data_IF_229384476987
#
_entry.id   IF_229384476987
#
_cell.length_a   1.000
_cell.length_b   1.000
_cell.length_c   1.000
_cell.angle_alpha   90.00
_cell.angle_beta   90.00
_cell.angle_gamma   90.00
#
_symmetry.space_group_name_H-M   'P 1'
#
loop_
_entity.id
_entity.type
_entity.pdbx_description
1 polymer ?
#
# COMPACT_ATOMS: atom_id res chain seq x y z
N UNK A 1 -22.49 16.67 3.22
CA UNK A 1 -21.49 17.16 3.82
C UNK A 1 -21.49 16.37 5.50
N UNK A 2 -22.94 16.52 6.12
CA UNK A 2 -23.17 15.45 7.41
C UNK A 2 -22.45 14.03 7.21
N UNK A 3 -23.03 13.28 5.95
CA UNK A 3 -22.20 11.97 6.26
C UNK A 3 -21.15 12.26 6.04
N UNK A 4 -20.26 13.16 5.26
CA UNK A 4 -18.63 12.84 5.49
C UNK A 4 -18.00 12.92 6.78
N UNK A 5 -18.93 13.87 7.32
CA UNK A 5 -18.01 14.51 8.84
C UNK A 5 -18.11 13.15 9.55
N UNK A 6 -19.76 12.36 9.51
CA UNK A 6 -20.14 11.44 10.42
C UNK A 6 -19.07 9.98 10.38
N UNK A 7 -18.62 10.09 8.82
CA UNK A 7 -17.59 8.54 8.46
C UNK A 7 -16.15 9.01 8.77
N UNK A 8 -15.70 10.35 8.97
CA UNK A 8 -14.10 11.14 9.36
C UNK A 8 -14.09 10.93 10.75
N UNK A 9 -15.46 11.42 11.80
CA UNK A 9 -15.57 11.04 12.90
C UNK A 9 -15.69 9.27 13.48
N UNK A 10 -16.45 8.82 13.03
CA UNK A 10 -16.44 7.42 13.00
C UNK A 10 -14.86 6.67 13.32
N UNK A 11 -13.97 7.37 11.76
CA UNK A 11 -12.19 6.56 11.74
C UNK A 11 -11.79 7.21 13.50
N UNK A 12 -11.95 8.23 13.69
CA UNK A 12 -11.09 9.13 14.47
C UNK A 12 -11.18 8.19 15.77
N UNK A 13 -12.92 7.92 16.22
CA UNK A 13 -13.72 6.93 17.12
C UNK A 13 -12.97 5.83 17.55
N UNK A 14 -12.99 5.07 16.17
CA UNK A 14 -11.87 3.51 15.92
C UNK A 14 -10.27 4.03 16.66
N UNK A 15 -10.07 4.43 16.55
CA UNK A 15 -9.05 4.91 16.35
C UNK A 15 -8.31 5.19 18.01
N UNK A 16 -9.14 6.04 18.39
CA UNK A 16 -8.98 6.29 19.96
C UNK A 16 -9.30 5.23 20.91
N UNK A 17 -10.66 4.56 20.38
CA UNK A 17 -10.90 2.98 21.03
C UNK A 17 -9.89 2.06 20.80
N UNK A 18 -9.48 2.00 20.01
CA UNK A 18 -7.83 1.45 19.28
C UNK A 18 -6.83 1.89 20.47
N UNK A 19 -6.41 2.99 20.65
CA UNK A 19 -5.77 3.44 22.07
C UNK A 19 -6.00 3.27 23.05
N UNK A 20 -7.34 3.26 23.67
CA UNK A 20 -7.52 3.78 24.68
C UNK A 20 -7.79 1.83 25.26
N UNK A 21 -8.29 0.90 24.25
CA UNK A 21 -7.92 -0.52 24.73
C UNK A 21 -6.67 -1.30 25.34
N UNK A 22 -5.72 -0.66 24.20
CA UNK A 22 -4.30 -0.90 24.35
C UNK A 22 -3.68 0.01 25.70
N UNK A 23 -4.20 1.24 25.88
CA UNK A 23 -3.77 1.77 27.10
C UNK A 23 -4.55 1.13 28.39
N UNK A 24 -5.20 0.24 28.46
CA UNK A 24 -6.07 -0.16 29.57
C UNK A 24 -5.44 -1.78 29.89
N UNK A 25 -4.53 -2.24 28.87
CA UNK A 25 -3.74 -3.15 28.70
C UNK A 25 -4.50 -4.52 28.26
N UNK A 26 -5.91 -4.29 27.11
CA UNK A 26 -6.75 -5.21 26.58
C UNK A 26 -6.11 -6.02 25.54
N UNK A 27 -4.99 -4.79 24.61
CA UNK A 27 -4.22 -5.47 23.64
C UNK A 27 -3.13 -5.26 24.06
N UNK A 28 -2.18 -6.44 24.04
CA UNK A 28 -0.57 -6.56 23.70
C UNK A 28 0.00 -5.80 22.76
N UNK A 29 1.21 -5.91 22.42
CA UNK A 29 2.41 -5.69 21.52
C UNK A 29 2.06 -6.40 20.66
N UNK A 30 2.39 -7.69 21.43
CA UNK A 30 1.84 -9.06 20.46
C UNK A 30 0.82 -8.99 19.47
N UNK A 31 0.27 -8.89 19.85
CA UNK A 31 -1.82 -8.66 19.36
C UNK A 31 -1.91 -7.72 17.85
N UNK A 32 -1.17 -7.05 17.82
CA UNK A 32 -0.97 -6.16 16.40
C UNK A 32 -0.84 -7.19 15.41
N UNK A 33 0.29 -8.01 15.42
CA UNK A 33 1.07 -8.92 14.14
C UNK A 33 -0.07 -9.72 13.87
N UNK A 34 -0.98 -10.64 15.07
CA UNK A 34 -1.82 -11.70 14.85
C UNK A 34 -3.27 -10.66 14.07
N UNK A 35 -3.22 -9.80 14.67
CA UNK A 35 -4.38 -8.80 13.63
C UNK A 35 -4.42 -8.53 12.59
N UNK A 36 -2.73 -7.94 12.49
CA UNK A 36 -2.44 -7.64 10.88
C UNK A 36 -2.26 -8.57 10.20
N UNK A 37 -2.03 -9.76 10.38
CA UNK A 37 -2.08 -10.69 10.02
C UNK A 37 -3.36 -11.30 9.61
N UNK A 38 -4.47 -11.22 10.15
CA UNK A 38 -5.71 -11.98 9.96
C UNK A 38 -6.22 -10.47 8.56
N UNK A 39 -6.04 -9.17 9.01
CA UNK A 39 -6.84 -8.17 8.31
C UNK A 39 -6.13 -8.72 7.20
N UNK A 40 -4.57 -8.26 6.97
CA UNK A 40 -4.11 -8.54 5.25
C UNK A 40 -4.06 -10.04 4.48
N UNK A 41 -3.91 -11.07 5.02
CA UNK A 41 -4.12 -12.42 5.08
C UNK A 41 -5.68 -13.00 4.52
N UNK A 42 -6.93 -12.54 5.08
CA UNK A 42 -7.76 -12.67 5.18
C UNK A 42 -8.66 -11.71 4.45
N UNK A 43 -8.93 -10.80 5.74
CA UNK A 43 -10.17 -10.18 5.58
C UNK A 43 -9.76 -9.18 3.94
N UNK A 44 -8.66 -8.57 4.03
CA UNK A 44 -8.59 -7.50 2.84
C UNK A 44 -8.83 -8.15 1.94
N UNK A 45 -7.96 -9.66 1.57
CA UNK A 45 -8.35 -9.97 0.30
C UNK A 45 -10.08 -10.85 -0.21
N UNK A 46 -10.24 -11.32 0.75
CA UNK A 46 -11.64 -11.43 1.53
C UNK A 46 -13.09 -10.05 0.61
N UNK A 47 -12.57 -9.12 1.07
CA UNK A 47 -13.05 -7.74 1.09
C UNK A 47 -13.09 -7.60 -0.26
N UNK A 48 -12.01 -7.23 -1.37
CA UNK A 48 -11.54 -7.35 -2.39
C UNK A 48 -12.56 -8.07 -3.42
N UNK A 49 -12.20 -9.02 -3.40
CA UNK A 49 -13.26 -10.82 -4.24
C UNK A 49 -14.24 -10.18 -3.89
N UNK A 50 -15.07 -9.77 -2.84
CA UNK A 50 -16.33 -9.74 -2.95
C UNK A 50 -16.72 -8.67 -3.79
N UNK A 51 -15.92 -7.42 -3.29
CA UNK A 51 -16.91 -5.80 -4.28
C UNK A 51 -16.34 -6.49 -5.79
N UNK A 52 -15.20 -7.05 -5.92
CA UNK A 52 -15.50 -7.70 -7.21
C UNK A 52 -16.44 -8.43 -8.14
N UNK A 53 -16.93 -8.69 -7.21
CA UNK A 53 -17.98 -9.99 -7.68
C UNK A 53 -19.14 -9.69 -8.17
N UNK A 54 -19.57 -8.41 -8.00
CA UNK A 54 -20.69 -7.33 -8.55
C UNK A 54 -20.24 -6.44 -9.65
N UNK A 55 -19.24 -6.28 -10.11
CA UNK A 55 -19.07 -5.19 -10.90
C UNK A 55 -18.23 -5.94 -12.62
N UNK A 56 -18.91 -5.21 -13.72
CA UNK A 56 -18.50 -5.32 -14.59
C UNK A 56 -17.24 -4.46 -14.80
N UNK A 57 -16.09 -5.67 -14.93
CA UNK A 57 -14.59 -4.68 -15.39
C UNK A 57 -14.56 -4.43 -17.00
N UNK A 58 -14.38 -2.75 -17.07
CA UNK A 58 -13.92 -2.40 -18.40
C UNK A 58 -12.81 -2.33 -18.82
N UNK A 59 -12.73 -2.53 -19.90
CA UNK A 59 -11.11 -2.48 -19.99
C UNK A 59 -10.33 -1.07 -19.75
N UNK A 60 -11.31 -0.02 -20.02
CA UNK A 60 -11.11 1.43 -19.41
C UNK A 60 -10.79 1.72 -18.04
N UNK A 61 -10.63 0.17 -17.23
CA UNK A 61 -10.18 0.42 -15.81
C UNK A 61 -8.58 -0.21 -15.40
N UNK A 62 -8.09 -0.63 -16.67
CA UNK A 62 -7.24 -1.09 -16.63
C UNK A 62 -6.31 0.45 -16.68
N UNK A 63 -6.73 1.69 -17.14
CA UNK A 63 -5.87 2.77 -17.06
C UNK A 63 -5.47 2.65 -15.36
N UNK A 64 -6.49 2.98 -14.63
CA UNK A 64 -6.22 2.75 -13.24
C UNK A 64 -4.68 2.20 -12.93
N UNK A 65 -4.45 0.70 -13.28
CA UNK A 65 -3.89 0.01 -13.17
C UNK A 65 -1.98 0.40 -13.55
N UNK A 66 -2.42 1.19 -14.97
CA UNK A 66 -1.59 1.87 -15.39
C UNK A 66 -1.18 3.72 -14.82
N UNK A 67 -1.77 4.45 -14.18
CA UNK A 67 -2.21 5.24 -13.15
C UNK A 67 -1.12 4.77 -11.51
N UNK A 68 -0.98 3.58 -11.34
CA UNK A 68 -0.70 3.25 -9.85
C UNK A 68 0.87 2.72 -10.18
N UNK A 69 1.01 2.03 -11.43
CA UNK A 69 2.31 1.71 -11.91
C UNK A 69 3.03 3.26 -12.48
N UNK A 70 2.71 3.65 -13.48
CA UNK A 70 3.31 5.32 -13.85
C UNK A 70 3.80 6.21 -12.79
N UNK A 71 2.76 6.25 -11.68
CA UNK A 71 2.73 6.70 -10.27
C UNK A 71 4.32 6.72 -9.44
N UNK A 72 3.90 4.88 -9.49
CA UNK A 72 5.34 4.63 -8.75
C UNK A 72 6.79 4.40 -9.39
N UNK A 73 6.85 4.86 -10.84
CA UNK A 73 7.74 4.73 -11.55
C UNK A 73 8.43 6.51 -11.60
N UNK A 74 7.26 7.24 -11.46
CA UNK A 74 8.05 8.64 -11.04
C UNK A 74 8.51 9.50 -9.99
N UNK A 75 7.90 8.34 -8.78
CA UNK A 75 8.08 8.40 -7.91
C UNK A 75 9.85 7.95 -7.68
N UNK A 76 9.92 6.90 -7.91
CA UNK A 76 11.45 6.54 -8.35
C UNK A 76 12.51 7.33 -8.82
N UNK A 77 12.15 7.85 -10.09
CA UNK A 77 12.71 8.82 -10.93
C UNK A 77 13.02 9.77 -9.99
N UNK A 78 11.80 10.59 -9.24
CA UNK A 78 11.95 11.36 -8.29
C UNK A 78 13.14 10.87 -7.16
N UNK A 79 12.85 10.08 -6.46
CA UNK A 79 14.01 9.27 -5.83
C UNK A 79 15.32 9.60 -6.48
N UNK A 80 15.26 9.10 -7.08
CA UNK A 80 16.87 9.33 -7.99
C UNK A 80 17.48 10.12 -8.72
N UNK A 81 16.64 11.68 -8.76
CA UNK A 81 16.94 12.83 -9.35
C UNK A 81 17.53 13.51 -7.77
N UNK A 82 16.68 13.17 -6.69
CA UNK A 82 17.04 14.23 -5.41
C UNK A 82 18.13 13.58 -4.83
N UNK A 83 18.43 12.18 -4.86
CA UNK A 83 19.84 11.74 -4.66
C UNK A 83 20.88 11.68 -5.42
N UNK A 84 20.88 12.29 -7.00
CA UNK A 84 21.90 12.54 -7.69
C UNK A 84 23.24 13.45 -6.74
N UNK A 85 24.60 12.73 -6.43
CA UNK A 85 25.31 13.44 -6.08
C UNK A 85 25.46 12.91 -4.25
N UNK A 86 24.51 11.87 -4.25
CA UNK A 86 24.91 11.30 -2.68
C UNK A 86 25.21 10.05 -3.16
N UNK A 87 25.58 9.32 -1.63
CA UNK A 87 26.34 8.34 -2.20
C UNK A 87 25.60 6.84 -2.39
N UNK A 88 25.99 5.74 -3.17
CA UNK A 88 25.39 4.75 -3.73
C UNK A 88 24.09 3.94 -2.88
N UNK A 89 24.39 3.92 -1.24
CA UNK A 89 23.44 3.48 -0.12
C UNK A 89 22.29 5.10 -0.09
N UNK A 90 22.69 5.68 0.20
CA UNK A 90 22.16 6.79 0.05
C UNK A 90 20.92 6.91 -0.87
N UNK A 91 21.30 6.57 -1.87
CA UNK A 91 20.51 6.82 -3.19
C UNK A 91 19.45 5.34 -2.94
N UNK A 92 19.95 4.03 -3.06
CA UNK A 92 19.26 3.05 -3.03
C UNK A 92 17.95 2.93 -1.70
N UNK A 93 18.40 3.94 -0.47
CA UNK A 93 17.50 4.47 0.67
C UNK A 93 16.55 5.50 -0.07
N UNK A 94 17.16 5.91 -0.60
CA UNK A 94 16.17 7.07 -1.34
C UNK A 94 14.90 6.51 -1.98
N UNK A 95 15.32 5.21 -3.19
CA UNK A 95 14.70 4.50 -4.02
C UNK A 95 13.80 3.99 -3.15
N UNK A 96 14.33 3.15 -2.33
CA UNK A 96 13.40 1.97 -1.63
C UNK A 96 12.51 3.19 -0.54
N UNK A 97 12.40 4.00 -0.36
CA UNK A 97 11.62 5.03 0.84
C UNK A 97 10.97 5.66 0.48
N UNK A 98 10.92 5.88 -1.09
CA UNK A 98 9.83 6.86 -1.78
C UNK A 98 9.17 6.15 -3.03
N UNK A 99 9.34 5.24 -3.29
CA UNK A 99 8.68 3.92 -4.55
C UNK A 99 7.62 3.31 -4.44
N UNK A 100 6.63 3.62 -3.40
CA UNK A 100 5.20 3.21 -3.18
C UNK A 100 4.58 3.60 -2.54
N UNK A 101 2.98 3.31 -2.39
CA UNK A 101 1.82 3.60 -2.09
C UNK A 101 1.35 2.80 -0.79
N UNK A 102 1.18 3.43 0.48
CA UNK A 102 0.52 2.37 1.29
C UNK A 102 -0.96 2.52 1.07
N UNK A 103 -1.17 1.45 0.06
CA UNK A 103 -2.55 0.82 -0.50
C UNK A 103 -3.64 0.26 0.75
N UNK A 104 -2.87 -1.14 1.29
CA UNK A 104 -3.87 -1.87 1.65
C UNK A 104 -3.84 -1.45 2.72
N UNK A 105 -2.52 -1.29 3.58
CA UNK A 105 -3.11 -1.01 5.34
C UNK A 105 -3.94 0.40 5.51
N UNK A 106 -3.31 1.69 4.64
CA UNK A 106 -4.07 3.13 4.66
C UNK A 106 -5.12 3.37 3.90
N UNK A 107 -5.05 3.39 2.90
CA UNK A 107 -5.86 4.13 1.74
C UNK A 107 -6.63 3.49 2.18
N UNK A 108 -7.01 2.09 1.85
CA UNK A 108 -7.76 1.01 1.65
C UNK A 108 -9.40 0.74 2.57
N UNK A 109 -9.10 1.24 3.80
CA UNK A 109 -9.95 1.74 4.86
C UNK A 109 -10.88 3.03 4.66
N UNK A 110 -9.90 3.74 4.08
CA UNK A 110 -10.59 5.24 3.98
C UNK A 110 -11.47 5.41 2.81
N UNK A 111 -11.02 4.67 1.70
CA UNK A 111 -11.88 4.40 0.41
C UNK A 111 -13.20 3.72 0.82
N UNK A 112 -13.00 2.50 1.46
CA UNK A 112 -14.04 1.96 1.58
C UNK A 112 -15.40 2.84 2.52
N UNK A 113 -14.93 3.74 3.27
CA UNK A 113 -15.81 4.39 4.48
C UNK A 113 -16.31 5.61 3.02
N UNK A 114 -15.49 6.33 2.26
CA UNK A 114 -16.02 7.43 1.59
C UNK A 114 -17.06 7.44 0.36
N UNK A 115 -16.28 5.75 -0.52
CA UNK A 115 -16.55 6.19 -1.34
C UNK A 115 -17.20 4.52 -1.93
N UNK A 116 -17.00 3.72 -0.35
CA UNK A 116 -17.49 2.48 -0.31
C UNK A 116 -17.17 1.12 -1.44
N UNK A 117 -17.73 0.44 -2.57
CA UNK A 117 -17.56 -0.83 -3.27
C UNK A 117 -16.52 -0.14 -4.53
N UNK A 118 -17.26 0.98 -5.04
CA UNK A 118 -16.94 1.26 -6.27
C UNK A 118 -15.47 1.95 -5.44
N UNK A 119 -14.94 2.62 -4.90
CA UNK A 119 -14.20 3.05 -4.26
C UNK A 119 -12.73 1.75 -4.29
N UNK A 120 -13.14 0.89 -3.32
CA UNK A 120 -12.33 -0.15 -3.15
C UNK A 120 -11.60 -0.97 -4.42
N UNK A 121 -12.74 -1.31 -5.69
CA UNK A 121 -12.46 -1.68 -7.03
C UNK A 121 -11.21 -0.57 -7.42
N UNK A 122 -12.08 0.47 -7.63
CA UNK A 122 -10.64 1.57 -8.15
C UNK A 122 -9.12 1.30 -7.33
N UNK A 123 -9.45 1.28 -6.30
CA UNK A 123 -8.07 1.47 -5.86
C UNK A 123 -7.20 0.22 -5.42
N UNK A 124 -7.77 -1.09 -5.52
CA UNK A 124 -7.32 -2.46 -5.68
C UNK A 124 -6.84 -2.12 -7.12
N UNK A 125 -7.22 -1.80 -8.30
CA UNK A 125 -6.94 -1.71 -9.45
C UNK A 125 -5.47 -0.92 -9.45
N UNK A 126 -5.92 0.31 -9.01
CA UNK A 126 -4.00 1.00 -8.88
C UNK A 126 -3.05 0.53 -8.12
N UNK A 127 -3.44 -0.18 -6.89
CA UNK A 127 -3.09 -1.21 -5.95
C UNK A 127 -2.00 -2.04 -7.04
N UNK A 128 -2.90 -2.65 -8.08
CA UNK A 128 -2.24 -4.20 -8.66
C UNK A 128 -0.76 -3.31 -9.61
N UNK A 129 -1.33 -2.35 -10.18
CA UNK A 129 0.05 -1.22 -10.80
C UNK A 129 1.03 -1.07 -9.38
N UNK A 130 0.90 -0.77 -8.72
CA UNK A 130 1.50 -0.16 -7.50
C UNK A 130 2.41 -1.21 -7.22
N UNK A 131 1.73 -2.84 -7.23
CA UNK A 131 2.38 -4.10 -6.92
C UNK A 131 3.74 -4.11 -7.30
N UNK A 132 3.59 -4.17 -8.72
CA UNK A 132 4.88 -4.52 -9.36
C UNK A 132 6.23 -3.31 -8.80
N UNK A 133 5.83 -2.48 -8.43
CA UNK A 133 6.73 -1.87 -7.83
C UNK A 133 6.86 -2.00 -6.84
N UNK A 134 6.54 -2.04 -6.02
CA UNK A 134 6.71 -1.97 -4.21
C UNK A 134 6.89 -4.13 -4.26
N UNK A 135 6.82 -4.39 -4.93
CA UNK A 135 7.11 -6.03 -4.87
C UNK A 135 8.76 -6.33 -5.82
N UNK A 136 8.86 -5.93 -6.48
CA UNK A 136 10.22 -6.08 -6.93
C UNK A 136 10.95 -4.95 -7.61
N UNK A 137 10.39 -4.08 -8.12
CA UNK A 137 11.04 -2.87 -9.24
C UNK A 137 11.59 -1.76 -8.33
N UNK A 138 11.21 -1.55 -7.25
CA UNK A 138 12.52 -0.82 -6.66
C UNK A 138 13.45 -1.39 -5.93
N UNK A 139 13.24 -2.74 -5.62
CA UNK A 139 14.45 -3.28 -4.92
C UNK A 139 15.40 -3.63 -5.77
N UNK A 140 14.87 -4.21 -7.40
CA UNK A 140 15.96 -4.19 -8.53
C UNK A 140 16.21 -2.86 -8.49
N UNK A 141 15.81 -2.14 -8.78
CA UNK A 141 16.64 -0.68 -9.09
C UNK A 141 17.21 -0.03 -8.18
N UNK A 142 17.45 -0.19 -7.14
CA UNK A 142 17.86 0.03 -5.89
C UNK A 142 19.12 -0.46 -6.01
N UNK A 143 19.22 -2.12 -6.23
CA UNK A 143 20.36 -2.67 -5.79
C UNK A 143 21.30 -2.44 -7.21
N UNK A 144 20.61 -2.10 -8.34
CA UNK A 144 21.08 -1.40 -9.63
C UNK A 144 22.25 -0.08 -9.07
N UNK A 145 21.30 0.92 -8.42
CA UNK A 145 21.97 1.84 -7.89
C UNK A 145 23.49 1.61 -6.94
N UNK A 146 23.28 0.66 -6.22
CA UNK A 146 24.31 0.29 -5.14
C UNK A 146 25.26 -0.33 -6.07
N UNK A 147 25.23 -0.92 -7.09
CA UNK A 147 26.34 -1.52 -7.95
C UNK A 147 26.27 -2.81 -7.86
N UNK A 148 25.40 -3.58 -7.13
CA UNK A 148 24.93 -4.71 -6.79
C UNK A 148 24.71 -5.53 -8.01
N UNK A 149 24.95 -5.64 -9.11
CA UNK A 149 24.72 -5.75 -10.43
C UNK A 149 24.81 -7.59 -10.71
N UNK A 150 23.40 -8.29 -9.37
CA UNK A 150 23.65 -9.51 -9.34
C UNK A 150 22.28 -9.80 -9.33
N UNK A 151 21.49 -10.51 -10.77
CA UNK A 151 20.14 -10.73 -10.43
C UNK A 151 18.87 -11.05 -9.42
N UNK A 152 17.57 -11.02 -9.41
CA UNK A 152 16.80 -11.24 -8.77
C UNK A 152 17.32 -12.31 -7.95
N UNK A 153 17.89 -12.49 -6.99
CA UNK A 153 18.01 -13.95 -5.94
C UNK A 153 16.65 -13.64 -4.39
N UNK A 154 15.76 -14.36 -5.06
CA UNK A 154 14.53 -14.68 -4.21
C UNK A 154 15.17 -15.54 -3.27
N UNK A 155 15.59 -14.35 -1.76
CA UNK A 155 16.20 -15.19 -0.80
C UNK A 155 15.01 -15.69 -0.15
N UNK A 156 14.33 -17.14 -0.68
CA UNK A 156 13.82 -18.48 0.00
C UNK A 156 14.05 -18.63 1.54
N UNK A 157 13.85 -17.45 2.47
CA UNK A 157 14.37 -17.97 3.86
C UNK A 157 12.75 -18.51 4.29
N UNK A 158 12.74 -19.62 4.60
CA UNK A 158 11.53 -20.06 4.99
C UNK A 158 11.78 -20.43 6.37
#
# INVERSE_FOLDING_TARGET
MGEILMQAFSFVAIIILGYVLRSRGFFKEEDFYVISRIVLKITLPAAIVSNFSGMSLEPSMLLISLLGLGGGVILIGTAWLISAGKSKEERAFSILNMSGYNIGNFTMPFVQSFLGPAGIVATSLFDSGNSFICLGGAYSIASMAKGEGGGFKIRTNF
#
